data_IF_221567228535
#
_entry.id   IF_221567228535
#
_cell.length_a   1.000
_cell.length_b   1.000
_cell.length_c   1.000
_cell.angle_alpha   90.00
_cell.angle_beta   90.00
_cell.angle_gamma   90.00
#
_symmetry.space_group_name_H-M   'P 1'
#
loop_
_entity.id
_entity.type
_entity.pdbx_description
1 polymer ?
#
# COMPACT_ATOMS: atom_id res chain seq x y z
N UNK A 1 23.15 17.83 -20.43
CA UNK A 1 21.65 18.42 -20.33
C UNK A 1 20.77 17.10 -19.59
N UNK A 2 21.40 15.76 -18.84
CA UNK A 2 21.09 15.00 -17.98
C UNK A 2 21.17 15.70 -16.67
N UNK A 3 21.87 15.99 -16.38
CA UNK A 3 22.29 15.94 -14.82
C UNK A 3 21.52 17.63 -14.71
N UNK A 4 21.12 18.61 -15.36
CA UNK A 4 19.96 19.46 -15.13
C UNK A 4 18.47 18.96 -14.76
N UNK A 5 17.89 18.14 -15.60
CA UNK A 5 16.73 17.16 -15.31
C UNK A 5 16.74 16.35 -14.17
N UNK A 6 18.32 15.71 -13.48
CA UNK A 6 18.39 15.19 -12.48
C UNK A 6 17.70 15.88 -11.38
N UNK A 7 18.89 17.69 -11.29
CA UNK A 7 18.44 18.33 -10.70
C UNK A 7 17.10 19.03 -10.12
N UNK A 8 16.73 19.28 -11.42
CA UNK A 8 14.72 19.31 -11.15
C UNK A 8 13.75 18.39 -10.59
N UNK A 9 14.20 16.87 -10.84
CA UNK A 9 13.51 15.89 -10.58
C UNK A 9 13.66 15.74 -8.99
N UNK A 10 14.74 16.12 -8.57
CA UNK A 10 15.62 15.94 -7.35
C UNK A 10 14.51 16.99 -5.83
N UNK A 11 14.66 18.57 -7.11
CA UNK A 11 14.09 19.85 -6.37
C UNK A 11 12.40 19.43 -6.26
N UNK A 12 11.84 18.53 -7.13
CA UNK A 12 10.81 18.63 -7.09
C UNK A 12 10.22 17.61 -5.70
N UNK A 13 11.26 16.71 -6.02
CA UNK A 13 11.19 15.50 -4.69
C UNK A 13 11.62 15.98 -3.32
N UNK A 14 12.21 16.83 -3.16
CA UNK A 14 12.38 17.98 -2.15
C UNK A 14 11.19 19.11 -1.51
N UNK A 15 10.98 19.54 -2.67
CA UNK A 15 9.78 20.17 -2.36
C UNK A 15 8.27 19.49 -2.23
N UNK A 16 8.39 18.60 -2.59
CA UNK A 16 6.89 17.52 -2.46
C UNK A 16 6.89 17.33 -0.71
N UNK A 17 8.51 17.24 -0.36
CA UNK A 17 8.54 16.32 1.46
C UNK A 17 8.49 17.76 2.21
N UNK A 18 8.79 19.05 1.92
CA UNK A 18 8.23 20.19 2.77
C UNK A 18 7.07 20.40 3.46
N UNK A 19 6.14 19.81 2.48
CA UNK A 19 4.30 20.20 2.67
C UNK A 19 4.32 18.54 3.76
N UNK A 20 4.52 17.42 4.20
CA UNK A 20 4.74 16.15 4.46
C UNK A 20 4.82 16.33 5.73
N UNK A 21 5.23 17.44 6.02
CA UNK A 21 5.89 17.30 7.96
C UNK A 21 4.41 17.33 8.66
N UNK A 22 3.52 17.55 8.56
CA UNK A 22 1.83 17.80 9.47
C UNK A 22 1.29 17.18 9.05
N UNK A 23 1.31 16.01 8.52
CA UNK A 23 0.61 15.23 8.01
C UNK A 23 0.87 13.65 8.66
N UNK A 24 -0.62 12.87 9.00
CA UNK A 24 0.31 11.98 9.86
C UNK A 24 0.61 10.67 9.03
N UNK A 25 1.57 10.36 9.62
CA UNK A 25 2.22 9.01 8.77
C UNK A 25 2.04 7.43 9.73
N UNK A 26 2.05 6.44 9.11
CA UNK A 26 2.07 5.29 9.60
C UNK A 26 3.04 4.57 9.04
N UNK A 27 3.66 3.72 9.94
CA UNK A 27 4.35 2.36 9.00
C UNK A 27 4.15 1.27 10.29
N UNK A 28 4.10 -0.22 9.48
CA UNK A 28 4.06 -1.30 10.21
C UNK A 28 4.10 -2.53 8.83
N UNK A 29 3.63 -3.31 9.73
CA UNK A 29 3.80 -5.08 8.88
C UNK A 29 2.18 -5.39 8.30
N UNK A 30 2.12 -5.90 7.42
CA UNK A 30 1.24 -6.38 6.64
C UNK A 30 1.30 -7.90 6.90
N UNK A 31 0.31 -8.91 6.85
CA UNK A 31 0.47 -10.12 6.97
C UNK A 31 -1.14 -10.77 6.22
N UNK A 32 -0.65 -12.06 5.40
CA UNK A 32 -1.89 -12.62 4.56
C UNK A 32 -1.21 -13.63 3.62
N UNK A 33 -1.54 -13.70 2.53
CA UNK A 33 -0.84 -14.65 2.09
C UNK A 33 0.96 -14.36 2.02
N UNK A 34 1.83 -13.44 2.08
CA UNK A 34 2.38 -13.30 2.52
C UNK A 34 2.82 -12.64 3.62
N UNK A 35 4.65 -11.62 3.82
CA UNK A 35 4.80 -11.03 4.56
C UNK A 35 5.31 -9.80 4.26
N UNK A 36 4.50 -8.63 4.49
CA UNK A 36 5.21 -7.20 3.94
C UNK A 36 5.22 -6.44 4.70
N UNK A 37 6.14 -5.27 4.88
CA UNK A 37 6.61 -3.87 5.53
C UNK A 37 5.34 -2.45 5.29
N UNK A 38 4.12 -2.15 5.07
CA UNK A 38 3.63 -0.95 5.11
C UNK A 38 4.01 0.00 5.73
N UNK A 39 3.91 1.07 4.90
CA UNK A 39 3.95 3.16 4.69
C UNK A 39 2.83 3.44 4.39
N UNK A 40 2.41 4.02 4.91
CA UNK A 40 1.42 5.16 4.43
C UNK A 40 1.25 7.02 4.90
N UNK A 41 1.31 7.49 4.08
CA UNK A 41 1.20 8.98 4.43
C UNK A 41 0.03 9.51 3.59
N UNK A 42 -0.75 10.13 4.86
CA UNK A 42 -1.72 10.89 4.48
C UNK A 42 -1.91 12.21 3.41
N UNK A 43 -1.98 12.22 2.64
CA UNK A 43 -2.25 13.36 1.71
C UNK A 43 -3.20 14.53 2.00
N UNK A 44 -4.53 13.90 2.22
CA UNK A 44 -5.58 14.81 3.14
C UNK A 44 -6.09 14.03 4.44
N UNK A 45 -7.05 14.80 4.99
CA UNK A 45 -8.07 14.17 6.18
C UNK A 45 -8.64 12.95 5.18
N UNK A 46 -9.40 12.70 3.93
CA UNK A 46 -9.76 11.51 3.21
C UNK A 46 -8.69 10.83 2.39
N UNK A 47 -7.45 11.36 2.15
CA UNK A 47 -6.56 10.38 1.19
C UNK A 47 -5.37 9.98 1.31
N UNK A 48 -4.89 8.73 1.37
CA UNK A 48 -3.54 8.25 1.59
C UNK A 48 -3.04 7.82 0.31
N UNK A 49 -1.18 8.22 0.68
CA UNK A 49 -0.66 7.23 -0.62
C UNK A 49 -0.02 5.72 1.00
N UNK A 50 -0.17 4.98 0.04
CA UNK A 50 0.14 3.34 0.65
C UNK A 50 1.37 2.80 -0.03
N UNK A 51 2.27 2.36 0.60
CA UNK A 51 3.58 1.61 -0.02
C UNK A 51 3.61 0.43 0.63
N UNK A 52 3.76 -0.92 -0.06
CA UNK A 52 4.06 -2.04 0.71
C UNK A 52 4.93 -3.04 0.04
N UNK A 53 6.43 -3.71 0.99
CA UNK A 53 6.73 -4.05 0.20
C UNK A 53 7.17 -5.51 1.07
N UNK A 54 7.27 -6.37 0.69
CA UNK A 54 7.83 -7.67 1.06
C UNK A 54 7.47 -9.22 -0.15
N UNK A 55 7.73 -10.27 0.58
CA UNK A 55 7.60 -11.41 0.30
C UNK A 55 6.04 -12.05 0.45
N UNK A 56 5.63 -12.80 -0.84
CA UNK A 56 4.10 -13.66 -1.20
C UNK A 56 4.67 -14.98 -1.22
N UNK A 57 3.91 -15.58 -1.29
CA UNK A 57 3.47 -16.88 -1.46
C UNK A 57 4.81 -17.80 -0.45
N UNK A 58 4.35 -18.22 0.99
CA UNK A 58 5.20 -18.13 2.22
C UNK A 58 5.24 -19.97 1.85
N UNK A 59 4.49 -20.30 0.76
CA UNK A 59 4.17 -22.26 0.80
C UNK A 59 4.44 -23.20 -0.39
N UNK A 60 4.67 -22.24 -1.60
CA UNK A 60 5.58 -23.10 -2.45
C UNK A 60 6.50 -21.93 -3.98
N UNK A 61 6.15 -21.09 -3.88
CA UNK A 61 6.76 -20.22 -4.62
C UNK A 61 7.02 -18.44 -4.24
N UNK A 62 8.22 -18.24 -3.49
CA UNK A 62 8.64 -17.78 -3.07
C UNK A 62 8.66 -16.06 -4.03
N UNK A 63 7.44 -15.14 -4.15
CA UNK A 63 7.61 -14.36 -4.88
C UNK A 63 8.53 -12.70 -4.10
N UNK A 64 8.39 -12.09 -4.81
CA UNK A 64 8.51 -9.99 -3.83
C UNK A 64 7.81 -9.67 -4.79
N UNK A 65 6.95 -8.44 -3.52
CA UNK A 65 6.08 -7.48 -4.40
C UNK A 65 6.75 -6.35 -3.87
N UNK A 66 7.01 -4.92 -4.57
CA UNK A 66 6.54 -3.47 -4.16
C UNK A 66 5.27 -3.37 -4.85
N UNK A 67 4.48 -2.74 -4.10
CA UNK A 67 3.24 -2.01 -4.78
C UNK A 67 2.96 -0.66 -3.89
N UNK A 68 2.21 0.41 -4.44
CA UNK A 68 1.96 1.51 -4.28
C UNK A 68 0.15 1.66 -4.71
N UNK A 69 -0.68 2.56 -3.51
CA UNK A 69 -2.02 2.32 -3.88
C UNK A 69 -2.33 4.30 -3.27
N UNK A 70 -3.11 4.80 -4.45
CA UNK A 70 -3.65 6.01 -3.71
C UNK A 70 -5.00 5.64 -3.25
N UNK A 71 -5.20 5.46 -1.79
CA UNK A 71 -6.91 5.22 -1.63
C UNK A 71 -7.05 6.72 -1.16
N UNK A 72 -8.88 6.54 -0.77
CA UNK A 72 -9.77 7.31 -0.54
C UNK A 72 -10.34 7.17 0.51
N UNK A 73 -10.78 7.49 1.87
CA UNK A 73 -11.80 7.36 3.12
C UNK A 73 -12.68 7.58 2.37
N UNK A 74 -13.70 6.57 1.86
CA UNK A 74 -15.12 6.66 1.64
C UNK A 74 -16.04 6.53 2.61
N UNK A 75 -16.25 6.04 3.72
CA UNK A 75 -16.46 6.01 5.01
C UNK A 75 -15.94 5.73 5.82
N UNK A 76 -16.70 7.02 6.93
CA UNK A 76 -15.96 7.36 8.32
C UNK A 76 -16.70 7.28 9.12
N UNK A 77 -17.14 6.34 10.40
CA UNK A 77 -17.31 6.78 11.39
C UNK A 77 -17.02 5.93 12.80
N UNK A 78 -17.19 6.17 13.67
CA UNK A 78 -16.92 5.88 15.54
C UNK A 78 -17.68 4.84 15.97
N UNK A 79 -16.70 3.68 16.20
CA UNK A 79 -17.49 2.79 17.08
C UNK A 79 -16.62 2.17 18.51
N UNK A 80 -17.06 2.30 19.27
CA UNK A 80 -16.04 1.64 20.39
C UNK A 80 -15.70 2.74 20.68
N UNK A 81 -15.40 3.68 20.81
CA UNK A 81 -14.55 5.25 21.24
C UNK A 81 -13.25 5.07 20.05
N UNK A 82 -13.45 4.26 19.31
CA UNK A 82 -12.76 4.38 17.94
C UNK A 82 -13.05 4.74 16.55
N UNK A 83 -12.04 5.03 15.44
CA UNK A 83 -12.41 5.62 14.46
C UNK A 83 -12.06 4.11 13.10
N UNK A 84 -13.61 3.82 12.98
CA UNK A 84 -13.41 2.75 11.87
C UNK A 84 -13.39 3.69 10.27
N UNK A 85 -13.11 3.29 9.39
CA UNK A 85 -12.67 4.13 7.98
C UNK A 85 -12.54 2.84 7.47
N UNK A 86 -13.35 3.27 6.14
CA UNK A 86 -13.63 2.60 4.95
C UNK A 86 -12.90 3.07 3.62
N UNK A 87 -11.61 2.18 3.21
CA UNK A 87 -11.19 3.14 2.01
C UNK A 87 -11.01 2.32 0.58
N UNK A 88 -10.82 2.69 -0.54
CA UNK A 88 -10.71 2.57 -1.46
C UNK A 88 -9.99 3.23 -2.21
N UNK A 89 -8.76 2.32 -3.23
CA UNK A 89 -8.33 3.18 -4.44
C UNK A 89 -7.38 2.39 -5.48
N UNK A 90 -6.92 2.96 -6.41
CA UNK A 90 -6.30 2.73 -7.68
C UNK A 90 -4.58 2.00 -7.08
N UNK A 91 -4.04 1.92 -7.48
CA UNK A 91 -2.61 1.20 -7.67
C UNK A 91 -1.63 0.31 -8.38
N UNK A 92 -0.80 0.31 -8.32
CA UNK A 92 -0.24 -0.34 -9.32
C UNK A 92 1.16 -1.54 -8.48
N UNK A 93 1.45 -2.74 -8.79
CA UNK A 93 2.53 -3.17 -7.96
C UNK A 93 3.10 -4.00 -9.18
N UNK A 94 4.43 -4.29 -8.89
CA UNK A 94 5.56 -4.86 -9.63
C UNK A 94 6.60 -5.99 -8.60
N UNK A 95 7.12 -7.19 -9.26
CA UNK A 95 7.64 -8.02 -7.88
C UNK A 95 8.03 -9.53 -9.36
N UNK A 96 7.90 -10.14 -8.52
CA UNK A 96 8.96 -11.48 -9.27
C UNK A 96 8.19 -12.61 -8.25
N UNK A 97 7.60 -13.75 -9.19
CA UNK A 97 6.97 -14.31 -9.01
C UNK A 97 7.34 -15.49 -10.03
N UNK A 98 7.38 -16.96 -9.26
CA UNK A 98 7.84 -17.98 -10.06
C UNK A 98 8.72 -18.09 -10.82
N UNK A 99 9.88 -18.55 -10.46
CA UNK A 99 10.85 -18.63 -11.24
C UNK A 99 11.83 -17.37 -12.06
N UNK A 100 11.66 -16.19 -11.14
CA UNK A 100 12.19 -14.72 -11.77
C UNK A 100 11.15 -14.26 -12.66
N UNK A 101 10.37 -14.33 -12.91
CA UNK A 101 9.80 -13.55 -13.92
C UNK A 101 9.24 -12.12 -13.77
N UNK A 102 9.69 -11.30 -14.16
CA UNK A 102 9.23 -10.24 -13.67
C UNK A 102 7.81 -9.63 -14.21
N UNK A 103 7.20 -9.29 -13.15
CA UNK A 103 6.23 -8.76 -13.54
C UNK A 103 5.31 -7.67 -13.09
N UNK A 104 5.03 -6.79 -13.84
CA UNK A 104 3.78 -5.44 -13.23
C UNK A 104 2.31 -5.60 -13.57
N UNK A 105 1.90 -4.92 -12.50
CA UNK A 105 0.27 -5.16 -12.33
C UNK A 105 -0.63 -3.75 -11.68
N UNK A 106 -1.23 -3.32 -12.37
CA UNK A 106 -2.95 -2.82 -11.76
C UNK A 106 -3.63 -3.57 -10.93
N UNK A 107 -3.80 -2.41 -9.62
CA UNK A 107 -4.77 -3.03 -8.87
C UNK A 107 -4.99 -2.22 -8.35
N UNK A 108 -6.55 -2.88 -7.81
CA UNK A 108 -7.58 -1.81 -6.42
C UNK A 108 -7.59 -2.28 -5.23
N UNK A 109 -6.62 -1.24 -4.69
CA UNK A 109 -6.93 -1.65 -2.93
C UNK A 109 -8.14 -1.45 -2.23
N UNK A 110 -8.89 -2.26 -1.60
CA UNK A 110 -9.98 -2.02 -0.30
C UNK A 110 -9.88 -2.58 0.14
N UNK A 111 -10.75 -1.57 2.07
CA UNK A 111 -10.73 -2.20 2.79
C UNK A 111 -11.27 -1.31 4.03
N UNK A 112 -10.79 -2.13 5.57
CA UNK A 112 -11.70 -0.97 6.50
C UNK A 112 -10.44 -1.09 7.79
N UNK A 113 -9.93 -0.37 8.11
CA UNK A 113 -9.40 0.15 9.71
C UNK A 113 -9.82 0.67 10.28
N UNK A 114 -9.30 0.82 11.83
CA UNK A 114 -9.77 0.92 12.64
C UNK A 114 -8.48 1.59 13.78
N UNK A 115 -8.58 2.77 14.25
CA UNK A 115 -7.90 3.49 14.99
C UNK A 115 -8.18 3.60 16.07
N UNK A 116 -7.01 3.20 17.12
CA UNK A 116 -7.19 2.76 18.22
C UNK A 116 -7.02 4.42 19.04
N UNK A 117 -8.45 4.73 20.11
CA UNK A 117 -8.29 5.92 20.68
C UNK A 117 -7.65 6.86 21.17
N UNK A 118 -6.56 5.35 22.02
CA UNK A 118 -5.69 5.60 23.49
C UNK A 118 -4.65 4.88 23.21
N UNK A 119 -4.00 4.59 21.47
CA UNK A 119 -2.84 4.55 21.42
C UNK A 119 -2.38 4.62 19.96
N UNK A 120 -1.36 5.28 19.33
CA UNK A 120 -0.67 5.43 18.01
C UNK A 120 -1.22 3.85 17.54
N UNK A 121 -2.23 3.05 17.34
CA UNK A 121 -1.67 2.36 16.43
C UNK A 121 -3.23 1.89 15.64
N UNK A 122 -3.14 1.88 14.32
CA UNK A 122 -3.85 0.86 13.85
C UNK A 122 -4.12 -0.05 13.22
N UNK A 123 -5.35 -0.72 13.01
CA UNK A 123 -5.27 -1.66 12.29
C UNK A 123 -6.46 -1.68 11.02
N UNK A 124 -5.32 -2.97 10.06
CA UNK A 124 -6.39 -2.93 8.84
C UNK A 124 -6.42 -4.29 8.01
N UNK A 125 -7.63 -4.35 7.54
CA UNK A 125 -7.94 -5.37 6.90
C UNK A 125 -8.31 -5.34 5.53
N UNK A 126 -7.45 -5.40 4.66
CA UNK A 126 -7.82 -5.26 3.33
C UNK A 126 -7.35 -6.34 2.02
N UNK A 127 -7.34 -5.82 0.81
CA UNK A 127 -7.58 -6.69 -0.24
C UNK A 127 -7.29 -6.07 -1.43
N UNK A 128 -6.24 -6.59 -2.31
CA UNK A 128 -5.79 -6.26 -3.80
C UNK A 128 -5.72 -6.99 -4.90
N UNK A 129 -7.28 -7.16 -5.09
CA UNK A 129 -7.15 -7.45 -6.72
C UNK A 129 -6.33 -7.01 -7.53
N UNK A 130 -5.72 -8.07 -8.27
CA UNK A 130 -4.24 -7.37 -9.68
C UNK A 130 -4.86 -8.16 -10.53
N UNK A 131 -4.17 -7.08 -11.50
CA UNK A 131 -4.37 -7.63 -12.79
C UNK A 131 -2.97 -7.51 -13.21
N UNK A 132 -2.37 -9.18 -13.74
CA UNK A 132 -0.24 -8.98 -13.91
C UNK A 132 -0.58 -8.96 -14.95
N UNK A 133 0.74 -8.28 -15.71
CA UNK A 133 1.21 -8.12 -17.05
C UNK A 133 2.80 -9.18 -17.02
N UNK A 134 2.99 -9.65 -17.81
CA UNK A 134 4.08 -10.23 -17.60
C UNK A 134 4.37 -10.71 -19.19
N UNK A 135 5.72 -11.11 -19.24
CA UNK A 135 6.11 -11.12 -20.72
C UNK A 135 5.24 -12.34 -21.95
N UNK A 136 4.38 -13.35 -20.91
CA UNK A 136 3.22 -14.56 -21.07
C UNK A 136 2.32 -14.22 -21.61
N UNK A 137 1.71 -13.02 -21.06
CA UNK A 137 0.37 -12.40 -21.64
C UNK A 137 -0.35 -11.51 -20.31
N UNK A 138 -1.68 -11.09 -20.17
CA UNK A 138 -2.47 -10.97 -18.94
C UNK A 138 -2.90 -12.10 -17.98
N UNK A 139 -2.62 -11.53 -16.85
CA UNK A 139 -3.13 -12.44 -16.10
C UNK A 139 -3.91 -12.08 -14.72
N UNK A 140 -5.25 -12.55 -14.24
CA UNK A 140 -6.01 -12.25 -13.08
C UNK A 140 -5.11 -13.32 -11.97
N UNK A 141 -4.78 -12.48 -10.88
CA UNK A 141 -4.37 -13.79 -9.76
C UNK A 141 -5.46 -13.26 -9.21
N UNK A 142 -5.86 -14.85 -8.64
CA UNK A 142 -7.04 -14.97 -7.37
C UNK A 142 -6.79 -14.59 -5.89
N UNK A 143 -4.79 -15.16 -5.80
CA UNK A 143 -4.55 -15.34 -4.82
C UNK A 143 -4.24 -13.46 -4.26
N UNK A 144 -4.50 -12.62 -4.86
CA UNK A 144 -4.64 -10.88 -4.56
C UNK A 144 -6.08 -10.89 -3.64
N UNK A 145 -7.15 -11.53 -3.82
CA UNK A 145 -8.23 -11.39 -3.18
C UNK A 145 -8.62 -11.71 -1.52
N UNK A 146 -7.24 -12.83 -1.25
CA UNK A 146 -7.27 -13.09 0.11
C UNK A 146 -6.84 -11.68 0.95
N UNK A 147 -7.62 -11.70 2.22
CA UNK A 147 -7.50 -10.62 2.54
C UNK A 147 -6.17 -10.43 3.46
N UNK A 148 -5.71 -9.41 3.76
CA UNK A 148 -4.44 -9.07 4.47
C UNK A 148 -4.71 -8.28 6.10
N UNK A 149 -3.78 -8.80 6.95
CA UNK A 149 -3.87 -8.01 7.94
C UNK A 149 -2.88 -6.78 8.08
N UNK A 150 -3.39 -6.08 8.54
CA UNK A 150 -1.51 -4.93 8.58
C UNK A 150 -1.99 -3.85 10.25
N UNK A 151 -1.08 -3.99 10.72
CA UNK A 151 -0.76 -3.00 11.89
C UNK A 151 0.20 -2.61 12.21
N UNK A 152 -0.27 -0.84 12.37
CA UNK A 152 0.82 0.06 11.59
C UNK A 152 0.96 1.28 12.90
N UNK A 153 1.88 1.52 13.42
CA UNK A 153 2.60 2.26 13.97
C UNK A 153 1.91 3.97 13.54
N UNK A 154 1.09 4.77 14.19
CA UNK A 154 1.00 6.29 13.87
C UNK A 154 1.86 7.19 14.43
N UNK A 155 2.18 8.39 13.40
CA UNK A 155 3.62 9.30 13.77
C UNK A 155 3.04 10.27 13.12
#
# INVERSE_FOLDING_TARGET
>A
MKMKKLLTVAALLLALSGTALAQPKSFGLRVGPGLEISYQHSVTHKQFVEVDAGVLGVSEYPGFRISAAYDFNILNFRLLRGQFNMFLGPGLSVGMYDKSLFTAGIMVQYGVSYDFPNAPLSLAVDTCPSLWINSEGVSMRFKSLIPMLSLRWKF
#
